data_IF_477103791917
#
_entry.id   IF_477103791917
#
_cell.length_a   1.000
_cell.length_b   1.000
_cell.length_c   1.000
_cell.angle_alpha   90.00
_cell.angle_beta   90.00
_cell.angle_gamma   90.00
#
_symmetry.space_group_name_H-M   'P 1'
#
loop_
_entity.id
_entity.type
_entity.pdbx_description
1 polymer ?
#
# COMPACT_ATOMS: atom_id res chain seq x y z
N UNK A 1 -8.63 17.48 -4.02
CA UNK A 1 -7.53 16.13 -3.98
C UNK A 1 -8.60 15.06 -4.74
N UNK A 2 -7.58 14.33 -5.17
CA UNK A 2 -8.30 13.49 -6.68
C UNK A 2 -8.47 12.12 -5.15
N UNK A 3 -9.95 11.66 -5.24
CA UNK A 3 -10.27 10.92 -4.22
C UNK A 3 -9.71 9.70 -4.41
N UNK A 4 -9.34 8.87 -5.32
CA UNK A 4 -7.75 7.93 -5.36
C UNK A 4 -6.97 7.98 -4.34
N UNK A 5 -6.38 9.30 -4.61
CA UNK A 5 -5.21 9.72 -4.12
C UNK A 5 -5.53 9.54 -2.18
N UNK A 6 -6.57 10.27 -1.95
CA UNK A 6 -7.45 10.19 -0.77
C UNK A 6 -7.11 8.71 -0.13
N UNK A 7 -8.07 7.76 -0.67
CA UNK A 7 -8.28 6.40 -0.43
C UNK A 7 -6.48 5.93 -0.23
N UNK A 8 -5.75 6.17 -1.09
CA UNK A 8 -4.84 5.50 -0.65
C UNK A 8 -3.82 6.31 0.41
N UNK A 9 -3.87 7.77 0.38
CA UNK A 9 -2.91 7.86 1.71
C UNK A 9 -4.09 7.16 3.13
N UNK A 10 -5.20 7.28 3.06
CA UNK A 10 -5.71 6.49 4.21
C UNK A 10 -5.38 5.38 4.31
N UNK A 11 -5.30 4.40 3.28
CA UNK A 11 -4.59 3.14 3.30
C UNK A 11 -3.45 2.89 3.92
N UNK A 12 -2.41 3.78 3.47
CA UNK A 12 -1.11 3.12 3.92
C UNK A 12 -1.00 4.37 5.12
N UNK A 13 -1.88 5.41 5.58
CA UNK A 13 -1.55 5.70 6.80
C UNK A 13 -2.31 4.64 8.08
N UNK A 14 -3.23 3.55 7.64
CA UNK A 14 -3.69 2.50 8.54
C UNK A 14 -2.59 1.74 8.73
N UNK A 15 -1.97 0.98 7.19
CA UNK A 15 -1.25 0.22 7.46
C UNK A 15 0.31 0.62 8.42
N UNK A 16 0.56 1.76 8.20
CA UNK A 16 1.78 2.26 8.89
C UNK A 16 1.19 1.98 10.67
N UNK A 17 0.26 2.61 10.74
CA UNK A 17 0.02 2.40 12.30
C UNK A 17 -0.09 1.21 12.87
N UNK A 18 -0.75 -0.38 11.51
CA UNK A 18 -0.95 -1.27 11.84
C UNK A 18 0.69 -2.23 12.83
N UNK A 19 1.54 -1.40 11.59
CA UNK A 19 2.77 -1.86 11.90
C UNK A 19 4.06 -1.72 12.35
N UNK A 20 3.50 -0.67 12.78
CA UNK A 20 4.36 0.29 14.27
C UNK A 20 3.60 -0.56 15.45
N UNK A 21 2.30 -0.87 15.35
CA UNK A 21 1.88 -1.98 16.73
C UNK A 21 2.34 -3.04 16.89
N UNK A 22 2.76 -3.46 15.29
CA UNK A 22 2.74 -5.05 15.69
C UNK A 22 4.55 -5.34 16.01
N UNK A 23 4.12 -6.12 17.13
CA UNK A 23 4.98 -6.41 18.51
C UNK A 23 5.93 -7.41 17.76
N UNK A 24 5.60 -8.91 16.73
CA UNK A 24 6.35 -9.60 16.31
C UNK A 24 7.65 -9.37 15.33
N UNK A 25 8.62 -9.78 15.60
CA UNK A 25 10.22 -9.59 14.74
C UNK A 25 9.03 -10.06 12.99
N UNK A 26 9.46 -8.90 12.35
CA UNK A 26 9.55 -9.52 10.68
C UNK A 26 10.65 -9.50 9.59
N UNK A 27 10.99 -10.06 9.21
CA UNK A 27 12.89 -10.23 8.68
C UNK A 27 12.45 -8.82 8.18
N UNK A 28 11.89 -8.90 7.09
CA UNK A 28 11.86 -7.06 6.47
C UNK A 28 11.24 -5.98 6.81
N UNK A 29 10.82 -6.11 8.43
CA UNK A 29 10.32 -5.09 8.35
C UNK A 29 10.66 -3.40 7.95
N UNK A 30 12.13 -3.11 8.28
CA UNK A 30 12.40 -2.13 7.80
C UNK A 30 12.79 -1.80 6.07
N UNK A 31 12.22 -2.72 5.66
CA UNK A 31 12.07 -2.46 3.99
C UNK A 31 10.55 -2.25 3.53
N UNK A 32 9.31 -2.69 4.49
CA UNK A 32 8.39 -2.35 4.45
C UNK A 32 7.97 -1.15 4.99
N UNK A 33 8.55 -0.62 5.81
CA UNK A 33 8.20 1.09 6.43
C UNK A 33 8.84 1.83 5.65
N UNK A 34 10.13 1.90 4.91
CA UNK A 34 10.41 2.71 4.02
C UNK A 34 9.92 3.04 2.63
N UNK A 35 9.63 1.62 2.57
CA UNK A 35 8.53 1.71 1.07
C UNK A 35 7.27 2.04 1.25
N UNK A 36 6.67 1.94 2.66
CA UNK A 36 5.15 2.38 2.95
C UNK A 36 5.17 4.50 2.70
N UNK A 37 6.55 4.35 3.60
CA UNK A 37 7.18 6.22 3.81
C UNK A 37 7.71 6.57 2.07
N UNK A 38 7.59 6.40 1.33
CA UNK A 38 8.13 6.39 -0.58
C UNK A 38 6.89 6.52 -0.57
N UNK A 39 5.62 5.74 -1.02
CA UNK A 39 4.12 6.05 -0.92
C UNK A 39 3.32 6.97 -0.59
N UNK A 40 4.26 6.68 0.73
CA UNK A 40 3.11 8.39 1.62
C UNK A 40 3.58 9.36 0.95
N UNK A 41 5.00 9.55 0.70
CA UNK A 41 5.24 10.68 0.08
C UNK A 41 5.02 11.50 -1.50
N UNK A 42 5.04 9.96 -2.09
CA UNK A 42 4.26 10.00 -3.42
C UNK A 42 3.02 10.72 -3.61
N UNK A 43 2.07 10.13 -2.37
CA UNK A 43 0.81 10.34 -2.70
C UNK A 43 0.71 11.97 -1.78
N UNK A 44 1.38 12.59 -1.54
CA UNK A 44 1.47 14.07 -0.88
C UNK A 44 2.00 14.60 -1.78
N UNK A 45 2.58 14.46 -3.43
CA UNK A 45 2.50 15.18 -4.16
C UNK A 45 1.31 15.41 -5.84
N UNK A 46 0.80 13.98 -5.30
CA UNK A 46 -0.36 13.54 -5.94
C UNK A 46 -0.77 13.00 -7.30
N UNK A 47 0.53 12.19 -7.88
CA UNK A 47 0.31 11.72 -9.28
C UNK A 47 1.49 10.69 -9.31
N UNK A 48 0.85 9.28 -8.11
CA UNK A 48 1.34 8.18 -8.50
C UNK A 48 1.23 7.62 -9.67
N UNK A 49 2.07 7.11 -10.39
CA UNK A 49 2.06 5.85 -11.32
C UNK A 49 1.82 4.53 -11.06
N UNK A 50 1.01 3.87 -12.07
CA UNK A 50 0.80 2.55 -11.79
C UNK A 50 1.21 1.69 -11.72
N UNK A 51 2.39 1.62 -12.33
CA UNK A 51 3.41 0.71 -12.02
C UNK A 51 4.51 1.01 -11.13
N UNK A 52 4.94 2.02 -10.43
CA UNK A 52 5.14 1.80 -9.26
C UNK A 52 4.27 1.84 -8.31
N UNK A 53 3.05 2.09 -7.77
CA UNK A 53 1.99 1.35 -7.06
C UNK A 53 2.06 0.41 -6.69
N UNK A 54 1.98 -0.60 -7.87
CA UNK A 54 1.88 -2.13 -8.08
C UNK A 54 3.72 -2.56 -7.49
N UNK A 55 4.30 -2.18 -8.11
CA UNK A 55 6.05 -2.72 -7.13
C UNK A 55 6.01 -2.44 -6.20
N UNK A 56 5.87 -1.37 -5.32
CA UNK A 56 5.52 -0.83 -4.00
C UNK A 56 4.62 -1.85 -3.32
N UNK A 57 3.98 -2.48 -3.88
CA UNK A 57 2.76 -3.47 -3.32
C UNK A 57 3.34 -4.44 -3.21
N UNK A 58 4.11 -4.64 -4.30
CA UNK A 58 4.73 -6.36 -4.17
C UNK A 58 6.06 -6.28 -3.24
N UNK A 59 6.66 -5.24 -3.23
CA UNK A 59 7.75 -5.06 -2.12
C UNK A 59 7.01 -5.44 -0.46
N UNK A 60 5.87 -4.81 -0.45
CA UNK A 60 5.72 -4.41 1.14
C UNK A 60 4.64 -6.16 1.25
N UNK A 61 4.19 -6.36 0.25
CA UNK A 61 3.98 -7.37 0.21
C UNK A 61 4.84 -9.08 0.82
N UNK A 62 5.83 -8.72 0.12
CA UNK A 62 7.02 -9.60 0.02
C UNK A 62 7.88 -9.66 1.15
N UNK A 63 7.53 -7.94 1.85
CA UNK A 63 8.71 -7.88 2.74
C UNK A 63 7.64 -8.30 4.61
N UNK A 64 6.35 -8.29 4.22
CA UNK A 64 5.09 -8.33 5.18
C UNK A 64 4.88 -9.86 5.47
N UNK A 65 5.10 -10.61 4.27
CA UNK A 65 5.19 -12.17 3.99
C UNK A 65 3.34 -12.37 4.38
N UNK A 66 2.84 -13.75 4.28
CA UNK A 66 1.40 -14.12 4.81
C UNK A 66 1.13 -13.88 6.13
N UNK A 67 1.52 -12.64 6.60
CA UNK A 67 1.04 -12.00 8.15
C UNK A 67 -0.13 -11.85 7.99
N UNK A 68 -1.73 -12.54 8.73
CA UNK A 68 -2.48 -12.73 8.63
C UNK A 68 -2.82 -11.40 9.50
N UNK A 69 -2.26 -10.96 10.56
CA UNK A 69 -2.74 -9.58 10.89
C UNK A 69 -2.26 -8.56 10.71
N UNK A 70 -1.70 -8.38 9.45
CA UNK A 70 -1.33 -7.02 8.59
C UNK A 70 -2.24 -7.18 7.17
N UNK A 71 -2.87 -8.56 7.01
CA UNK A 71 -3.37 -9.17 5.49
C UNK A 71 -4.61 -7.63 5.03
N UNK A 72 -5.20 -7.56 6.37
CA UNK A 72 -6.84 -6.65 6.19
C UNK A 72 -5.89 -5.36 5.44
N UNK A 73 -4.94 -4.78 6.26
CA UNK A 73 -4.50 -3.50 5.93
C UNK A 73 -3.76 -3.41 4.56
N UNK A 74 -3.04 -4.47 4.54
CA UNK A 74 -2.45 -5.13 2.85
C UNK A 74 -3.48 -4.75 1.63
N UNK A 75 -4.53 -5.79 1.87
CA UNK A 75 -5.77 -5.61 1.35
C UNK A 75 -6.40 -4.22 0.87
N UNK A 76 -6.62 -3.50 1.72
CA UNK A 76 -7.18 -1.97 1.40
C UNK A 76 -6.25 -1.23 0.64
N UNK A 77 -4.52 -1.38 0.80
CA UNK A 77 -3.78 -0.56 -0.09
C UNK A 77 -3.93 -0.86 -1.60
N UNK A 78 -4.09 -2.34 -1.39
CA UNK A 78 -4.36 -2.94 -2.77
C UNK A 78 -5.78 -2.65 -3.65
N UNK A 79 -6.77 -2.54 -2.99
CA UNK A 79 -8.10 -1.87 -4.00
C UNK A 79 -8.03 -0.45 -4.10
N UNK A 80 -6.74 0.58 -3.23
CA UNK A 80 -6.69 1.98 -3.31
C UNK A 80 -5.98 1.91 -4.50
N UNK A 81 -5.17 1.00 -5.13
CA UNK A 81 -4.02 1.27 -5.97
C UNK A 81 -4.99 0.87 -7.07
N UNK A 82 -6.06 -0.05 -6.97
CA UNK A 82 -6.49 -0.83 -8.20
C UNK A 82 -7.78 0.53 -8.74
N UNK A 83 -7.55 1.55 -7.83
CA UNK A 83 -8.59 2.96 -8.10
C UNK A 83 -7.57 3.47 -9.36
N UNK A 84 -6.89 3.49 -9.51
CA UNK A 84 -6.03 3.95 -10.28
C UNK A 84 -6.18 3.35 -11.47
N UNK A 85 -6.53 1.94 -11.40
CA UNK A 85 -6.15 1.00 -12.82
C UNK A 85 -7.29 1.19 -13.50
N UNK A 86 -8.50 2.60 -13.64
CA UNK A 86 -9.19 2.29 -14.37
C UNK A 86 -10.24 1.10 -14.06
N UNK A 87 -11.48 0.60 -14.38
CA UNK A 87 -11.99 -0.75 -14.79
C UNK A 87 -11.37 -1.44 -14.89
N UNK A 88 -12.09 -2.66 -14.46
CA UNK A 88 -10.71 -3.49 -14.81
C UNK A 88 -11.50 -4.17 -16.69
N UNK A 89 -10.61 -4.42 -17.48
CA UNK A 89 -10.64 -4.43 -18.48
C UNK A 89 -11.37 -5.72 -18.65
N UNK A 90 -12.44 -6.04 -18.95
CA UNK A 90 -13.15 -7.13 -19.07
C UNK A 90 -15.06 -6.91 -18.83
N UNK A 91 -15.70 -6.98 -19.46
CA UNK A 91 -15.89 -8.25 -21.04
C UNK A 91 -16.82 -7.29 -22.03
N UNK A 92 -16.54 -7.72 -22.99
CA UNK A 92 -17.46 -7.63 -24.11
C UNK A 92 -17.03 -9.20 -25.11
#
# INVERSE_FOLDING_TARGET
MDPRVEALRAAVARLHRELAGYRAELPDRWAAEEELSALAAETAVGEPEMERLRRSLLVIAGALGSVSALGSAVTEVRRAIELFGGPPLGED
#
